data_IF_162111411392
#
_entry.id   IF_162111411392
#
_cell.length_a   1.000
_cell.length_b   1.000
_cell.length_c   1.000
_cell.angle_alpha   90.00
_cell.angle_beta   90.00
_cell.angle_gamma   90.00
#
_symmetry.space_group_name_H-M   'P 1'
#
loop_
_entity.id
_entity.type
_entity.pdbx_description
1 polymer ?
#
# COMPACT_ATOMS: atom_id res chain seq x y z
N UNK A 1 22.27 -9.42 38.91
CA UNK A 1 21.10 -8.66 38.24
C UNK A 1 20.88 -9.84 37.24
N UNK A 2 19.54 -10.24 37.01
CA UNK A 2 19.27 -10.72 35.76
C UNK A 2 19.00 -9.75 34.85
N UNK A 3 19.40 -10.40 33.25
CA UNK A 3 19.06 -9.57 32.80
C UNK A 3 17.79 -9.52 32.26
N UNK A 4 16.82 -8.80 31.77
CA UNK A 4 15.77 -8.89 31.38
C UNK A 4 15.20 -8.86 29.88
N UNK A 5 14.82 -10.06 29.61
CA UNK A 5 14.92 -10.58 27.81
C UNK A 5 13.24 -9.54 27.21
N UNK A 6 13.66 -8.67 26.59
CA UNK A 6 12.18 -7.51 26.22
C UNK A 6 12.43 -8.37 24.50
N UNK A 7 11.07 -9.56 24.35
CA UNK A 7 11.02 -9.65 22.81
C UNK A 7 10.87 -8.62 21.91
N UNK A 8 11.02 -8.98 20.88
CA UNK A 8 10.61 -7.89 19.52
C UNK A 8 8.98 -7.83 19.26
N UNK A 9 8.40 -6.82 19.54
CA UNK A 9 7.02 -6.91 18.96
C UNK A 9 6.64 -8.14 18.92
N UNK A 10 6.06 -8.74 20.13
CA UNK A 10 5.13 -10.24 20.22
C UNK A 10 3.79 -9.90 19.64
N UNK A 11 2.91 -10.68 18.70
CA UNK A 11 1.39 -10.35 18.51
C UNK A 11 0.89 -10.77 20.32
N UNK A 12 -0.34 -10.28 20.45
CA UNK A 12 -1.11 -10.77 21.32
C UNK A 12 -2.32 -11.41 20.79
N UNK A 13 -1.92 -12.88 21.54
CA UNK A 13 -3.18 -13.92 21.24
C UNK A 13 -3.40 -14.47 22.11
N UNK A 14 -4.80 -14.22 21.95
CA UNK A 14 -5.77 -14.63 22.72
C UNK A 14 -6.74 -15.86 22.45
N UNK A 15 -7.68 -16.29 23.65
CA UNK A 15 -8.25 -18.07 23.32
C UNK A 15 -8.81 -17.24 22.05
N UNK A 16 -9.53 -15.98 21.59
CA UNK A 16 -10.52 -15.79 20.87
C UNK A 16 -9.66 -16.26 19.18
N UNK A 17 -8.65 -15.77 18.95
CA UNK A 17 -7.60 -15.70 17.95
C UNK A 17 -7.86 -17.28 17.45
N UNK A 18 -7.32 -18.06 18.69
CA UNK A 18 -7.11 -19.58 18.81
C UNK A 18 -8.73 -20.40 17.97
N UNK A 19 -9.59 -19.97 18.87
CA UNK A 19 -11.01 -20.41 18.54
C UNK A 19 -11.25 -20.20 16.99
N UNK A 20 -10.81 -19.03 16.51
CA UNK A 20 -11.32 -18.81 14.60
C UNK A 20 -10.41 -19.51 14.07
N UNK A 21 -9.32 -19.41 14.31
CA UNK A 21 -8.49 -20.30 13.26
C UNK A 21 -8.78 -21.91 13.52
N UNK A 22 -8.94 -22.30 14.29
CA UNK A 22 -9.43 -23.61 14.71
C UNK A 22 -10.77 -23.92 14.24
N UNK A 23 -11.72 -23.19 14.40
CA UNK A 23 -12.91 -23.64 13.52
C UNK A 23 -12.83 -22.84 11.82
N UNK A 24 -12.03 -22.18 11.79
CA UNK A 24 -11.32 -22.22 9.99
C UNK A 24 -11.12 -23.35 9.44
N UNK A 25 -10.20 -23.95 10.46
CA UNK A 25 -9.34 -25.35 9.83
C UNK A 25 -10.70 -26.28 10.03
N UNK A 26 -11.26 -26.36 10.84
CA UNK A 26 -12.42 -27.76 10.75
C UNK A 26 -13.54 -27.19 10.12
N UNK A 27 -13.78 -26.10 9.91
CA UNK A 27 -14.09 -26.17 8.46
C UNK A 27 -13.95 -26.39 7.01
N UNK A 28 -12.73 -27.09 6.93
CA UNK A 28 -12.28 -27.83 5.70
C UNK A 28 -12.03 -26.80 4.58
N UNK A 29 -12.28 -25.29 4.87
CA UNK A 29 -12.01 -24.37 3.69
C UNK A 29 -10.86 -23.52 4.37
N UNK A 30 -9.53 -23.69 3.94
CA UNK A 30 -7.98 -23.18 4.11
C UNK A 30 -7.81 -22.59 3.23
N UNK A 31 -8.34 -21.86 1.98
CA UNK A 31 -7.74 -20.88 1.24
C UNK A 31 -8.51 -19.86 1.14
N UNK A 32 -8.57 -18.85 0.27
CA UNK A 32 -9.42 -17.90 -0.21
C UNK A 32 -10.96 -18.20 -0.07
N UNK A 33 -11.84 -17.26 0.87
CA UNK A 33 -13.17 -17.77 0.78
C UNK A 33 -13.63 -16.82 1.52
N UNK A 34 -14.89 -17.46 2.17
CA UNK A 34 -15.92 -16.49 3.15
C UNK A 34 -15.30 -15.57 4.48
N UNK A 35 -14.03 -16.85 5.16
CA UNK A 35 -13.40 -15.81 6.00
C UNK A 35 -12.55 -14.28 5.29
N UNK A 36 -12.25 -14.57 4.03
CA UNK A 36 -11.07 -13.63 3.69
C UNK A 36 -12.30 -12.69 3.21
N UNK A 37 -13.34 -12.93 2.50
CA UNK A 37 -14.17 -12.18 2.08
C UNK A 37 -14.76 -11.01 3.28
N UNK A 38 -14.96 -11.64 4.42
CA UNK A 38 -15.57 -10.97 5.42
C UNK A 38 -14.18 -9.92 5.62
N UNK A 39 -13.22 -10.56 6.11
CA UNK A 39 -12.11 -9.57 6.40
C UNK A 39 -11.42 -8.48 5.72
N UNK A 40 -11.64 -8.37 3.95
CA UNK A 40 -11.68 -7.59 3.20
C UNK A 40 -13.05 -6.70 3.23
N UNK A 41 -14.09 -6.87 3.75
CA UNK A 41 -15.00 -6.25 3.88
C UNK A 41 -14.90 -4.99 5.25
N UNK A 42 -14.55 -5.82 6.41
CA UNK A 42 -14.08 -5.05 7.42
C UNK A 42 -12.49 -4.07 7.70
N UNK A 43 -11.99 -4.32 6.19
CA UNK A 43 -10.38 -3.53 6.22
C UNK A 43 -10.90 -2.50 5.44
N UNK A 44 -11.97 -2.55 4.21
CA UNK A 44 -12.72 -1.50 3.90
C UNK A 44 -13.56 -0.79 4.12
N UNK A 45 -14.21 -1.01 5.47
CA UNK A 45 -15.02 -0.36 6.60
C UNK A 45 -14.51 0.38 7.47
N UNK A 46 -12.79 0.21 8.20
CA UNK A 46 -12.24 0.43 8.65
C UNK A 46 -11.08 1.80 8.07
N UNK A 47 -11.04 1.50 6.85
CA UNK A 47 -10.15 2.48 5.84
C UNK A 47 -11.23 3.15 5.24
N UNK A 48 -12.50 3.12 5.08
CA UNK A 48 -13.97 4.33 4.95
C UNK A 48 -13.24 3.94 3.36
N UNK A 49 -13.40 3.17 2.96
CA UNK A 49 -12.91 2.77 1.20
C UNK A 49 -14.52 2.02 0.86
N UNK A 50 -14.63 2.05 -0.43
CA UNK A 50 -15.90 0.74 -0.77
C UNK A 50 -15.84 -0.35 -0.54
N UNK A 51 -14.00 -0.73 -1.26
CA UNK A 51 -13.40 -2.40 -1.37
C UNK A 51 -12.01 -2.48 -0.58
N UNK A 52 -11.94 -3.79 -0.44
CA UNK A 52 -10.25 -4.09 -0.15
C UNK A 52 -10.24 -5.40 -0.63
N UNK A 53 -8.73 -5.46 -1.14
CA UNK A 53 -8.44 -7.27 -1.27
C UNK A 53 -7.05 -7.15 -0.27
N UNK A 54 -7.35 -8.80 -0.13
CA UNK A 54 -6.42 -9.40 1.17
C UNK A 54 -5.18 -10.07 0.36
N UNK A 55 -4.37 -10.24 0.59
CA UNK A 55 -3.10 -10.61 -0.28
C UNK A 55 -2.47 -11.50 0.74
N UNK A 56 -0.99 -12.37 0.58
CA UNK A 56 -0.54 -12.76 1.30
C UNK A 56 0.72 -11.64 1.99
N UNK A 57 0.60 -10.58 1.57
CA UNK A 57 1.52 -9.55 2.11
C UNK A 57 1.27 -8.05 1.44
N UNK A 58 1.71 -7.18 2.05
CA UNK A 58 2.21 -5.92 1.38
C UNK A 58 2.61 -5.51 0.27
N UNK A 59 3.71 -6.58 0.05
CA UNK A 59 4.72 -6.84 -1.08
C UNK A 59 3.93 -6.89 -2.31
N UNK A 60 3.44 -8.20 -2.27
CA UNK A 60 2.19 -8.59 -3.22
C UNK A 60 1.10 -7.58 -3.33
N UNK A 61 0.86 -6.87 -2.63
CA UNK A 61 0.21 -5.70 -2.81
C UNK A 61 0.71 -4.57 -3.76
N UNK A 62 1.77 -4.16 -3.17
CA UNK A 62 1.93 -3.17 -3.74
C UNK A 62 2.88 -3.52 -5.30
N UNK A 63 3.50 -4.79 -5.79
CA UNK A 63 3.34 -5.15 -6.74
C UNK A 63 2.39 -5.63 -8.03
N UNK A 64 0.97 -5.81 -7.34
CA UNK A 64 -0.11 -6.69 -7.91
C UNK A 64 -0.57 -5.20 -8.09
N UNK A 65 -0.78 -3.59 -7.59
CA UNK A 65 -0.80 -2.62 -7.65
C UNK A 65 -0.11 -2.08 -8.86
N UNK A 66 0.93 -2.34 -8.97
CA UNK A 66 1.86 -1.74 -10.08
C UNK A 66 2.25 -2.02 -11.17
N UNK A 67 1.64 -4.02 -11.42
CA UNK A 67 0.90 -4.40 -12.49
C UNK A 67 -0.60 -4.16 -13.19
N UNK A 68 -1.44 -3.76 -12.12
CA UNK A 68 -2.82 -3.46 -12.44
C UNK A 68 -2.69 -2.07 -13.19
N UNK A 69 -1.69 -0.80 -12.64
CA UNK A 69 -1.53 0.26 -13.40
C UNK A 69 -0.48 -0.02 -14.69
N UNK A 70 -0.49 -1.39 -15.21
CA UNK A 70 0.76 -1.35 -16.29
C UNK A 70 2.55 -1.01 -16.18
N UNK A 71 2.82 -0.80 -14.84
CA UNK A 71 4.28 -0.38 -14.94
C UNK A 71 4.98 -1.28 -15.25
N UNK A 72 5.96 -0.98 -15.93
CA UNK A 72 6.96 -2.03 -16.29
C UNK A 72 8.43 -1.52 -17.04
N UNK A 73 8.81 -2.17 -17.69
CA UNK A 73 10.19 -1.57 -18.12
C UNK A 73 9.82 -0.33 -19.07
N UNK A 74 11.04 0.66 -18.78
CA UNK A 74 11.14 1.75 -19.25
C UNK A 74 10.38 2.74 -17.88
N UNK A 75 9.55 2.24 -17.36
CA UNK A 75 8.84 3.50 -16.91
C UNK A 75 10.03 3.46 -15.59
N UNK A 76 9.30 4.63 -14.51
CA UNK A 76 10.33 5.25 -13.34
C UNK A 76 8.82 4.86 -12.23
N UNK A 77 9.58 4.47 -10.60
CA UNK A 77 8.63 5.04 -9.86
C UNK A 77 9.46 5.12 -8.78
N UNK A 78 9.10 6.66 -8.09
CA UNK A 78 10.00 7.67 -7.18
C UNK A 78 9.39 6.75 -5.65
N UNK A 79 10.36 6.26 -4.71
CA UNK A 79 9.95 6.50 -3.23
C UNK A 79 11.02 6.81 -2.55
N UNK A 80 10.97 6.92 -1.08
CA UNK A 80 11.72 7.19 -0.24
C UNK A 80 13.47 6.39 0.18
N UNK A 81 14.30 7.33 -0.39
CA UNK A 81 15.49 6.21 0.56
C UNK A 81 15.74 5.81 1.55
N UNK A 82 14.74 6.10 2.71
CA UNK A 82 14.65 5.51 4.02
C UNK A 82 13.74 4.60 4.23
N UNK A 83 13.30 3.30 3.28
CA UNK A 83 12.51 2.73 3.25
C UNK A 83 12.54 1.08 3.96
N UNK A 84 12.06 0.02 4.12
CA UNK A 84 12.04 -1.21 3.98
C UNK A 84 12.55 -1.64 2.46
N UNK A 85 12.76 -2.30 2.14
CA UNK A 85 13.58 -2.93 1.15
C UNK A 85 12.32 -3.77 -0.13
N UNK A 86 11.07 -4.31 0.33
CA UNK A 86 9.84 -4.63 -0.25
C UNK A 86 9.69 -3.02 -1.22
N UNK A 87 9.67 -1.72 -0.30
CA UNK A 87 8.97 -1.15 -1.18
C UNK A 87 9.93 -0.03 -2.29
N UNK A 88 11.22 -0.83 -2.73
CA UNK A 88 11.93 -0.77 -4.11
C UNK A 88 11.93 -2.01 -4.68
N UNK A 89 11.77 -3.11 -4.01
CA UNK A 89 12.36 -4.71 -4.76
C UNK A 89 10.71 -4.35 -5.57
N UNK A 90 9.83 -4.18 -5.36
CA UNK A 90 8.28 -4.37 -5.78
C UNK A 90 8.56 -3.93 -7.14
N UNK A 91 9.05 -2.69 -7.44
CA UNK A 91 9.07 -1.60 -8.85
C UNK A 91 10.59 -2.12 -9.70
N UNK A 92 11.31 -3.32 -9.09
CA UNK A 92 12.00 -4.06 -10.05
C UNK A 92 11.63 -5.56 -10.30
N UNK A 93 10.79 -5.99 -9.67
CA UNK A 93 9.68 -7.20 -10.05
C UNK A 93 9.09 -7.09 -11.23
N UNK A 94 8.35 -5.86 -11.51
CA UNK A 94 8.05 -5.40 -12.57
C UNK A 94 8.48 -4.37 -13.43
N UNK A 95 9.86 -4.82 -13.63
CA UNK A 95 11.08 -4.27 -14.70
C UNK A 95 11.19 -3.13 -14.60
N UNK A 96 10.64 -1.96 -13.88
CA UNK A 96 10.62 -0.61 -13.38
C UNK A 96 11.95 -0.22 -12.93
N UNK A 97 12.37 1.13 -13.35
CA UNK A 97 13.43 1.98 -12.51
C UNK A 97 12.91 2.28 -11.37
N UNK A 98 13.97 2.32 -10.03
CA UNK A 98 13.49 2.96 -9.08
C UNK A 98 14.52 4.19 -8.59
N UNK A 99 13.84 5.04 -8.45
CA UNK A 99 14.02 6.42 -8.44
C UNK A 99 13.84 6.94 -6.73
N UNK A 100 15.20 7.07 -6.35
CA UNK A 100 14.87 7.38 -4.97
C UNK A 100 15.03 9.31 -4.56
N UNK A 101 14.29 9.13 -3.75
CA UNK A 101 14.86 10.97 -3.00
C UNK A 101 14.79 10.51 -1.85
N UNK A 102 15.87 11.47 -1.10
CA UNK A 102 16.12 11.37 0.32
C UNK A 102 15.71 11.87 1.20
N UNK A 103 15.65 11.84 2.64
CA UNK A 103 14.42 12.22 3.46
C UNK A 103 14.90 13.61 3.51
N UNK A 104 14.05 14.36 3.89
CA UNK A 104 14.08 15.95 4.68
C UNK A 104 15.32 16.07 5.72
N UNK A 105 15.52 16.94 5.84
CA UNK A 105 16.91 17.02 6.68
C UNK A 105 16.07 17.06 8.67
N UNK A 106 16.44 16.04 9.02
CA UNK A 106 16.00 15.88 10.67
C UNK A 106 14.97 15.51 10.48
N UNK A 107 13.84 14.49 9.72
CA UNK A 107 13.08 13.93 9.18
C UNK A 107 13.28 12.51 8.85
N UNK A 108 12.55 11.32 9.19
CA UNK A 108 12.55 9.60 8.23
C UNK A 108 11.46 9.65 6.75
N UNK A 109 10.41 11.05 6.72
CA UNK A 109 9.97 11.47 5.36
C UNK A 109 10.11 11.90 4.47
N UNK A 110 10.25 11.11 3.27
CA UNK A 110 10.68 12.02 1.77
C UNK A 110 11.00 13.51 1.81
N UNK A 111 11.98 14.10 1.42
CA UNK A 111 11.86 15.28 1.21
C UNK A 111 11.12 15.89 0.08
N UNK A 112 10.06 16.85 0.49
CA UNK A 112 8.84 16.89 -0.28
C UNK A 112 9.18 17.98 -1.60
N UNK A 113 9.84 18.98 -1.33
CA UNK A 113 10.70 19.60 -2.18
C UNK A 113 11.36 18.89 -3.08
N UNK A 114 12.19 17.81 -2.99
CA UNK A 114 13.02 17.41 -3.90
C UNK A 114 12.21 16.44 -4.74
N UNK A 115 10.88 16.06 -4.51
CA UNK A 115 9.96 15.04 -5.14
C UNK A 115 9.59 15.60 -6.58
N UNK A 116 8.93 17.05 -6.47
CA UNK A 116 8.66 17.57 -7.74
C UNK A 116 9.94 17.59 -8.77
N UNK A 117 10.90 17.45 -8.65
CA UNK A 117 12.17 18.16 -9.48
C UNK A 117 12.48 16.42 -9.46
N UNK A 118 11.97 15.21 -8.68
CA UNK A 118 12.75 13.92 -9.52
C UNK A 118 11.41 13.35 -10.06
N UNK A 119 10.50 13.78 -10.53
CA UNK A 119 9.26 13.47 -11.17
C UNK A 119 9.97 13.86 -12.96
N UNK A 120 9.97 12.79 -14.15
CA UNK A 120 10.09 13.10 -15.33
C UNK A 120 8.74 12.76 -15.84
N UNK A 121 8.91 12.19 -17.51
CA UNK A 121 7.99 11.54 -18.40
C UNK A 121 8.24 10.53 -18.02
N UNK A 122 8.97 9.46 -17.20
CA UNK A 122 8.76 8.38 -17.35
C UNK A 122 8.63 7.95 -16.15
N UNK A 123 7.99 8.71 -15.45
CA UNK A 123 7.27 8.84 -14.05
C UNK A 123 5.97 8.44 -13.89
N UNK A 124 5.23 6.75 -13.21
CA UNK A 124 4.31 6.33 -13.68
C UNK A 124 3.37 6.74 -12.11
N UNK A 125 4.57 6.25 -10.91
CA UNK A 125 3.98 6.28 -9.85
C UNK A 125 5.35 6.65 -8.68
N UNK A 126 4.57 7.38 -7.40
CA UNK A 126 5.06 7.87 -6.01
C UNK A 126 4.95 6.97 -5.28
N UNK A 127 5.39 6.45 -4.73
CA UNK A 127 5.46 5.26 -3.66
C UNK A 127 5.62 5.70 -2.31
N UNK A 128 5.47 6.47 -1.69
CA UNK A 128 6.08 6.80 -0.34
C UNK A 128 5.30 6.18 1.32
N UNK A 129 6.12 6.61 1.96
CA UNK A 129 6.03 4.77 3.22
C UNK A 129 5.48 5.92 4.53
N UNK A 130 4.21 5.79 5.21
CA UNK A 130 4.12 6.14 5.94
C UNK A 130 4.66 5.10 7.15
N UNK A 131 5.75 5.64 7.57
CA UNK A 131 6.67 4.84 8.44
C UNK A 131 6.52 4.89 9.63
N UNK A 132 6.75 4.01 10.40
CA UNK A 132 6.00 4.03 11.91
C UNK A 132 4.66 4.53 12.10
N UNK A 133 3.98 4.28 11.59
CA UNK A 133 2.37 4.77 11.66
C UNK A 133 2.47 6.23 11.19
N UNK A 134 3.33 7.26 11.52
CA UNK A 134 3.64 8.58 11.01
C UNK A 134 2.68 8.67 9.21
N UNK A 135 2.08 9.04 8.86
CA UNK A 135 0.98 9.28 7.36
C UNK A 135 2.15 10.76 6.76
N UNK A 136 2.21 10.26 5.38
CA UNK A 136 3.63 11.60 4.76
C UNK A 136 2.41 12.53 4.79
N UNK A 137 2.81 14.08 4.27
CA UNK A 137 2.14 14.97 4.01
C UNK A 137 1.82 14.70 2.68
N UNK A 138 0.28 14.27 1.95
CA UNK A 138 -0.20 14.12 1.09
C UNK A 138 -0.21 15.62 0.71
N UNK A 139 -0.88 16.53 0.82
CA UNK A 139 -1.24 17.92 0.57
C UNK A 139 0.29 18.22 -0.52
N UNK A 140 1.13 18.25 0.12
CA UNK A 140 2.80 18.26 -0.64
C UNK A 140 3.10 17.37 -1.52
N UNK A 141 2.56 15.91 -1.65
CA UNK A 141 2.93 14.81 -2.46
C UNK A 141 1.68 15.02 -3.40
N UNK A 142 0.28 15.14 -3.18
CA UNK A 142 -0.55 15.74 -4.55
C UNK A 142 0.28 16.99 -5.14
N UNK A 143 0.18 17.82 -4.34
CA UNK A 143 0.83 19.46 -5.37
C UNK A 143 1.92 19.07 -6.09
N UNK A 144 2.99 18.24 -5.63
CA UNK A 144 4.62 17.88 -6.51
C UNK A 144 4.04 17.27 -7.82
N UNK A 145 2.76 15.78 -7.65
CA UNK A 145 2.41 15.32 -8.90
C UNK A 145 1.64 16.04 -9.62
N UNK A 146 0.62 16.82 -9.03
CA UNK A 146 -0.14 17.75 -9.99
C UNK A 146 0.88 18.70 -10.75
N UNK A 147 1.93 19.63 -9.98
CA UNK A 147 2.61 20.18 -11.09
C UNK A 147 3.13 19.69 -11.71
N UNK A 148 3.58 18.96 -12.15
CA UNK A 148 3.82 17.78 -13.33
C UNK A 148 3.74 16.64 -13.88
N UNK A 149 1.73 17.20 -13.98
CA UNK A 149 1.12 16.05 -14.90
C UNK A 149 1.19 16.63 -16.22
N UNK A 150 2.14 17.94 -16.90
CA UNK A 150 1.89 17.79 -17.94
C UNK A 150 3.17 16.71 -18.67
N UNK A 151 4.27 16.09 -17.28
CA UNK A 151 4.80 15.40 -17.96
C UNK A 151 4.51 14.01 -18.29
N UNK A 152 3.04 13.39 -17.66
CA UNK A 152 2.53 12.64 -18.05
C UNK A 152 2.14 11.53 -18.86
N UNK A 153 2.66 11.11 -19.21
CA UNK A 153 2.16 10.04 -20.21
C UNK A 153 1.10 8.41 -20.55
N UNK A 154 0.10 8.40 -19.77
CA UNK A 154 -0.28 7.23 -19.37
C UNK A 154 -0.49 6.12 -20.17
N UNK A 155 -0.49 5.13 -20.26
CA UNK A 155 -0.26 3.45 -20.50
C UNK A 155 -1.72 2.91 -20.60
N UNK A 156 -2.43 2.70 -19.88
CA UNK A 156 -3.76 2.33 -19.90
C UNK A 156 -4.86 3.54 -19.51
N UNK A 157 -5.79 2.91 -19.13
CA UNK A 157 -7.45 3.47 -19.08
C UNK A 157 -7.41 4.12 -17.44
N UNK A 158 -6.89 3.40 -17.00
CA UNK A 158 -6.62 3.78 -15.38
C UNK A 158 -5.81 5.22 -15.06
N UNK A 159 -4.54 4.85 -15.77
CA UNK A 159 -3.43 5.92 -15.58
C UNK A 159 -4.73 7.23 -16.37
N UNK A 160 -5.12 6.97 -17.13
CA UNK A 160 -6.08 8.15 -18.24
C UNK A 160 -6.83 8.57 -17.44
N UNK A 161 -7.13 8.08 -16.92
CA UNK A 161 -8.46 8.44 -15.82
C UNK A 161 -7.78 9.25 -14.70
N UNK A 162 -6.76 8.98 -13.98
CA UNK A 162 -6.21 9.85 -13.59
C UNK A 162 -5.76 11.17 -13.72
N UNK A 163 -4.30 10.77 -14.63
CA UNK A 163 -4.45 12.14 -15.63
C UNK A 163 -2.83 12.81 -15.02
N UNK A 164 -2.10 12.04 -14.19
CA UNK A 164 -1.10 12.30 -13.67
C UNK A 164 -0.39 11.03 -12.81
N UNK A 165 0.56 11.77 -12.73
CA UNK A 165 1.84 10.35 -11.61
C UNK A 165 0.43 9.60 -10.50
N UNK A 166 0.48 8.68 -10.52
CA UNK A 166 0.39 8.01 -9.83
C UNK A 166 0.45 7.90 -7.90
N UNK A 167 -0.19 8.23 -7.02
CA UNK A 167 0.16 8.23 -5.70
C UNK A 167 -0.29 6.70 -5.12
N UNK A 168 0.75 6.08 -4.57
CA UNK A 168 0.47 4.39 -4.05
C UNK A 168 1.17 4.42 -2.81
N UNK A 169 0.75 4.30 -1.52
CA UNK A 169 1.12 4.39 -0.42
C UNK A 169 1.52 3.07 0.51
N UNK A 170 3.06 3.07 0.84
CA UNK A 170 3.58 1.74 1.18
C UNK A 170 2.65 2.30 3.08
N UNK A 171 1.92 1.64 3.43
CA UNK A 171 1.40 1.82 4.93
C UNK A 171 1.28 0.91 5.70
N UNK A 172 2.66 -0.23 4.86
CA UNK A 172 3.07 -0.97 6.15
C UNK A 172 2.78 -0.82 7.55
N UNK A 173 2.86 0.17 8.05
CA UNK A 173 2.93 0.55 9.45
C UNK A 173 1.63 1.50 9.82
N UNK A 174 1.38 1.79 9.20
CA UNK A 174 0.08 2.87 9.45
C UNK A 174 -1.63 2.24 9.16
N UNK A 175 -1.60 0.79 9.37
CA UNK A 175 -2.73 0.19 9.52
C UNK A 175 -3.77 1.06 10.93
N UNK A 176 -5.37 2.22 10.52
CA UNK A 176 -5.62 2.95 11.36
C UNK A 176 -5.19 4.02 12.03
N UNK A 177 -3.85 4.51 11.35
CA UNK A 177 -3.75 5.77 11.50
C UNK A 177 -4.57 6.85 11.00
N UNK A 178 -4.52 8.17 11.34
CA UNK A 178 -5.47 9.08 10.77
C UNK A 178 -4.63 9.90 10.09
N UNK A 179 -5.06 11.13 8.65
CA UNK A 179 -4.41 12.31 8.78
C UNK A 179 -5.68 13.18 8.04
N UNK A 180 -5.35 14.37 8.94
CA UNK A 180 -6.63 15.35 8.76
C UNK A 180 -8.00 14.88 9.00
N UNK A 181 -8.23 13.94 9.78
CA UNK A 181 -9.83 13.13 10.06
C UNK A 181 -10.05 11.94 9.19
N UNK A 182 -9.01 11.96 8.03
CA UNK A 182 -9.34 10.83 6.87
C UNK A 182 -8.79 9.37 7.32
N UNK A 183 -9.12 8.29 7.50
CA UNK A 183 -8.40 7.35 7.20
C UNK A 183 -7.42 6.88 6.33
N UNK A 184 -5.84 6.23 7.32
CA UNK A 184 -5.32 5.68 6.25
C UNK A 184 -5.69 4.28 5.32
N UNK A 185 -5.91 4.81 4.17
CA UNK A 185 -6.09 4.12 2.86
C UNK A 185 -7.56 4.37 2.05
N UNK A 186 -7.85 5.44 2.75
CA UNK A 186 -8.98 6.32 1.24
C UNK A 186 -8.20 7.97 0.88
N UNK A 187 -6.56 7.94 1.50
CA UNK A 187 -5.35 9.30 1.27
C UNK A 187 -4.99 8.89 -0.28
N UNK A 188 -4.21 8.15 -0.12
CA UNK A 188 -3.74 7.79 -1.02
C UNK A 188 -4.68 7.52 -2.45
N UNK A 189 -3.97 7.60 -3.60
CA UNK A 189 -4.38 6.64 -4.49
C UNK A 189 -4.97 5.55 -4.33
N UNK A 190 -3.83 4.70 -4.11
CA UNK A 190 -3.60 3.40 -3.42
C UNK A 190 -3.13 3.23 -2.70
N UNK A 191 -3.50 2.02 -1.62
CA UNK A 191 -2.90 2.14 -0.29
C UNK A 191 -2.62 0.50 -0.30
N UNK A 192 -1.26 0.03 0.44
CA UNK A 192 -0.95 -0.73 0.75
C UNK A 192 -0.70 -1.45 2.28
N UNK A 193 -1.40 -2.21 2.73
CA UNK A 193 -1.06 -2.61 4.25
C UNK A 193 -0.45 -4.13 4.35
N UNK A 194 0.47 -3.87 5.96
CA UNK A 194 1.09 -5.13 5.75
C UNK A 194 0.14 -5.63 7.27
N UNK A 195 0.07 -6.99 7.18
CA UNK A 195 -0.64 -7.66 8.41
C UNK A 195 0.57 -9.14 9.39
N UNK A 196 2.05 -9.10 8.92
CA UNK A 196 3.34 -10.01 8.79
C UNK A 196 2.70 -9.55 10.69
N UNK A 197 3.27 -10.58 11.49
CA UNK A 197 3.32 -10.67 12.86
C UNK A 197 3.98 -9.61 13.04
N UNK A 198 4.99 -9.03 13.09
CA UNK A 198 5.09 -7.85 13.74
C UNK A 198 4.49 -6.60 13.74
N UNK A 199 3.49 -6.23 13.00
CA UNK A 199 2.68 -5.51 12.48
C UNK A 199 1.17 -5.37 13.99
N UNK A 200 0.83 -3.87 14.05
CA UNK A 200 -0.16 -3.54 15.03
C UNK A 200 -1.39 -3.99 14.89
N UNK A 201 -1.68 -4.72 13.47
CA UNK A 201 -2.40 -5.57 13.18
C UNK A 201 -2.14 -6.74 12.46
N UNK A 202 -2.24 -8.51 12.70
CA UNK A 202 -1.60 -9.77 12.44
C UNK A 202 -2.64 -10.35 11.42
N UNK A 203 -1.77 -11.30 10.69
CA UNK A 203 -2.79 -12.22 10.50
C UNK A 203 -1.64 -13.66 10.76
N UNK A 204 -0.56 -13.32 11.11
CA UNK A 204 0.93 -14.46 10.59
C UNK A 204 1.90 -13.41 9.62
N UNK A 205 1.05 -13.41 8.76
CA UNK A 205 1.44 -13.08 7.46
C UNK A 205 -0.13 -13.08 6.26
N UNK A 206 0.20 -11.87 5.72
CA UNK A 206 -0.64 -11.30 5.17
C UNK A 206 -0.63 -9.60 4.63
N UNK A 207 -1.25 -9.19 3.93
CA UNK A 207 -1.76 -8.03 3.72
C UNK A 207 -2.95 -7.65 3.31
N UNK A 208 -3.08 -6.82 2.59
CA UNK A 208 -4.57 -5.82 2.18
C UNK A 208 -3.79 -4.82 1.19
N UNK A 209 -4.96 -4.59 0.42
CA UNK A 209 -4.67 -2.96 -0.73
C UNK A 209 -6.12 -2.05 -0.71
N UNK A 210 -5.81 -1.35 -0.54
CA UNK A 210 -7.28 -0.54 -0.78
C UNK A 210 -6.84 0.55 -1.59
N UNK A 211 -8.13 1.15 -2.21
CA UNK A 211 -8.08 3.12 -3.05
C UNK A 211 -9.48 3.50 -2.83
N UNK A 212 -9.54 4.61 -3.18
CA UNK A 212 -10.16 5.95 -2.81
C UNK A 212 -10.67 6.00 -4.40
N UNK A 213 -11.69 6.46 -4.35
CA UNK A 213 -12.70 6.09 -5.50
C UNK A 213 -12.18 7.26 -6.47
N UNK A 214 -12.19 7.11 -7.90
CA UNK A 214 -11.39 8.22 -8.82
C UNK A 214 -12.81 8.43 -9.67
N UNK A 215 -13.09 9.24 -10.74
CA UNK A 215 -13.79 9.52 -11.40
C UNK A 215 -13.03 8.78 -12.79
N UNK A 216 -13.82 8.28 -13.39
CA UNK A 216 -13.26 7.44 -14.91
C UNK A 216 -12.80 6.12 -14.40
N UNK A 217 -12.56 5.75 -12.91
CA UNK A 217 -12.50 4.36 -12.71
C UNK A 217 -13.38 3.51 -12.41
N UNK A 218 -13.74 2.53 -12.92
CA UNK A 218 -15.11 1.90 -12.19
C UNK A 218 -14.64 0.84 -10.81
N UNK A 219 -15.16 1.19 -9.93
CA UNK A 219 -14.36 0.36 -8.88
C UNK A 219 -14.80 -1.12 -8.69
N UNK A 220 -15.79 -1.88 -9.72
CA UNK A 220 -16.10 -2.79 -9.51
C UNK A 220 -15.15 -3.82 -10.17
N UNK A 221 -15.09 -3.24 -11.65
CA UNK A 221 -13.98 -3.80 -12.66
C UNK A 221 -12.65 -4.18 -11.83
N UNK A 222 -12.59 -2.67 -11.29
CA UNK A 222 -10.99 -2.98 -10.77
C UNK A 222 -10.90 -3.81 -9.28
N UNK A 223 -12.14 -4.01 -8.88
CA UNK A 223 -11.88 -5.12 -7.89
C UNK A 223 -11.74 -6.73 -8.29
N UNK A 224 -12.64 -6.76 -9.24
CA UNK A 224 -12.30 -8.09 -10.01
C UNK A 224 -11.15 -8.25 -10.59
N UNK A 225 -10.45 -7.24 -11.74
CA UNK A 225 -9.08 -7.51 -12.14
C UNK A 225 -8.05 -8.08 -10.82
N UNK A 226 -8.03 -7.08 -9.25
CA UNK A 226 -7.37 -7.76 -8.21
C UNK A 226 -7.52 -8.37 -8.07
N UNK A 227 -9.28 -9.56 -7.63
CA UNK A 227 -9.20 -10.73 -7.42
C UNK A 227 -8.41 -11.53 -8.52
N UNK A 228 -8.69 -11.50 -9.45
CA UNK A 228 -8.49 -12.50 -11.17
C UNK A 228 -6.83 -12.97 -10.75
N UNK A 229 -5.99 -11.35 -10.75
CA UNK A 229 -4.50 -11.67 -10.83
C UNK A 229 -3.97 -11.83 -9.77
N UNK A 230 -4.97 -11.89 -8.65
CA UNK A 230 -4.30 -12.56 -6.79
C UNK A 230 -4.17 -14.16 -6.45
N UNK A 231 -5.05 -14.96 -7.69
CA UNK A 231 -5.19 -15.96 -7.96
C UNK A 231 -3.84 -16.67 -8.07
#
# INVERSE_FOLDING_TARGET
MSIKKIPFSPPDITESEVYLVSEALRSGWITTGPKTKEFERLIAMCCQTDQAVCLNSATACMELILRVLGVGPGDEVITSAYTYTATASVTCHVGAKVVMVDTAPDSFEMDYDKLADAITEKTKVVLPVDLAGVVCDYDKIFAAVESKKHLFSPVNDIQKAYGRVIVLADAAHAFGAKWHGKMCGEIADFTSFSFHAVKNLTTAEGGALTWRNHDGVDNESLYKQFQLLSL
#
